data_IF_003514551055
#
_entry.id   IF_003514551055
#
_cell.length_a   1.000
_cell.length_b   1.000
_cell.length_c   1.000
_cell.angle_alpha   90.00
_cell.angle_beta   90.00
_cell.angle_gamma   90.00
#
_symmetry.space_group_name_H-M   'P 1'
#
loop_
_entity.id
_entity.type
_entity.pdbx_description
1 polymer ?
#
# COMPACT_ATOMS: atom_id res chain seq x y z
N UNK A 1 -19.73 -11.85 -15.76
CA UNK A 1 -20.18 -12.96 -14.06
C UNK A 1 -19.06 -12.00 -13.24
N UNK A 2 -19.78 -11.10 -12.46
CA UNK A 2 -19.90 -10.38 -11.35
C UNK A 2 -19.23 -11.46 -10.19
N UNK A 3 -18.18 -11.45 -9.38
CA UNK A 3 -18.06 -11.89 -7.88
C UNK A 3 -18.57 -11.31 -6.92
N UNK A 4 -19.38 -11.07 -6.72
CA UNK A 4 -20.47 -10.79 -5.22
C UNK A 4 -19.94 -10.97 -3.77
N UNK A 5 -18.60 -11.95 -3.95
CA UNK A 5 -18.47 -12.34 -2.56
C UNK A 5 -17.08 -11.81 -2.05
N UNK A 6 -16.23 -11.02 -3.33
CA UNK A 6 -15.54 -10.61 -3.04
C UNK A 6 -14.71 -9.03 -2.00
N UNK A 7 -15.78 -8.23 -3.07
CA UNK A 7 -15.78 -7.12 -2.40
C UNK A 7 -16.35 -6.77 -0.94
N UNK A 8 -17.68 -7.43 -0.54
CA UNK A 8 -17.95 -7.78 1.10
C UNK A 8 -17.27 -7.98 1.95
N UNK A 9 -16.04 -9.17 1.92
CA UNK A 9 -15.02 -9.29 2.40
C UNK A 9 -14.01 -8.23 2.67
N UNK A 10 -13.24 -7.50 1.53
CA UNK A 10 -12.72 -6.64 2.13
C UNK A 10 -13.28 -5.54 2.53
N UNK A 11 -15.00 -4.77 2.60
CA UNK A 11 -15.00 -3.92 3.53
C UNK A 11 -15.11 -4.15 4.74
N UNK A 12 -15.44 -5.82 4.94
CA UNK A 12 -15.33 -6.37 6.39
C UNK A 12 -14.00 -5.97 6.95
N UNK A 13 -12.79 -6.41 6.53
CA UNK A 13 -11.35 -6.25 6.43
C UNK A 13 -11.54 -4.86 7.24
N UNK A 14 -11.60 -4.30 6.01
CA UNK A 14 -11.11 -2.63 6.54
C UNK A 14 -11.60 -2.16 7.73
N UNK A 15 -13.03 -2.17 7.78
CA UNK A 15 -13.82 -2.14 9.19
C UNK A 15 -13.36 -2.95 10.03
N UNK A 16 -12.64 -4.03 10.21
CA UNK A 16 -12.18 -4.56 11.11
C UNK A 16 -10.89 -3.94 11.56
N UNK A 17 -10.23 -3.64 10.87
CA UNK A 17 -8.63 -2.83 10.86
C UNK A 17 -8.59 -1.82 11.63
N UNK A 18 -9.84 -1.18 11.39
CA UNK A 18 -10.44 0.53 11.91
C UNK A 18 -10.66 0.42 13.48
N UNK A 19 -11.72 -1.11 13.43
CA UNK A 19 -12.06 -1.12 14.84
C UNK A 19 -10.81 -1.66 15.99
N UNK A 20 -10.10 -2.60 15.20
CA UNK A 20 -9.17 -2.35 16.22
C UNK A 20 -7.52 -1.43 16.44
N UNK A 21 -7.06 -0.80 15.57
CA UNK A 21 -7.06 0.34 15.43
C UNK A 21 -7.28 1.22 16.95
N UNK A 22 -8.60 1.54 16.41
CA UNK A 22 -9.45 2.48 17.11
C UNK A 22 -8.94 2.03 19.06
N UNK A 23 -9.66 1.01 19.35
CA UNK A 23 -9.21 0.06 20.38
C UNK A 23 -8.05 -0.06 20.72
N UNK A 24 -6.32 -0.18 19.92
CA UNK A 24 -5.42 0.04 20.60
C UNK A 24 -5.05 1.45 20.77
N UNK A 25 -6.00 2.93 20.17
CA UNK A 25 -5.50 4.06 20.42
C UNK A 25 -6.17 4.31 21.63
N UNK A 26 -7.16 3.49 22.04
CA UNK A 26 -7.82 3.88 23.45
C UNK A 26 -6.73 3.42 24.44
N UNK A 27 -6.59 2.24 24.44
CA UNK A 27 -5.46 1.66 25.47
C UNK A 27 -3.97 2.81 25.32
N UNK A 28 -3.71 3.44 24.35
CA UNK A 28 -2.77 4.14 24.07
C UNK A 28 -2.97 5.23 25.18
N UNK A 29 -4.40 5.90 24.90
CA UNK A 29 -4.62 7.04 25.37
C UNK A 29 -4.92 6.88 26.90
N UNK A 30 -5.15 5.65 27.28
CA UNK A 30 -5.33 5.10 28.94
C UNK A 30 -3.63 4.84 29.38
N UNK A 31 -2.92 4.40 28.83
CA UNK A 31 -1.71 4.36 29.44
C UNK A 31 -1.18 5.48 30.06
N UNK A 32 -1.37 6.34 28.62
CA UNK A 32 -0.51 7.80 29.10
C UNK A 32 -1.18 8.21 30.35
N UNK A 33 -2.33 8.36 30.16
CA UNK A 33 -3.24 8.96 31.22
C UNK A 33 -2.36 8.29 33.03
N UNK A 34 -2.24 7.15 32.90
CA UNK A 34 -2.24 5.96 33.67
C UNK A 34 -0.61 6.51 34.57
N UNK A 35 -0.10 6.28 33.32
CA UNK A 35 1.72 6.83 33.77
C UNK A 35 1.85 7.90 34.61
N UNK A 36 1.36 8.82 34.17
CA UNK A 36 1.32 10.30 35.02
C UNK A 36 1.35 9.92 36.21
N UNK A 37 0.50 9.02 36.77
CA UNK A 37 -0.38 8.54 38.20
C UNK A 37 -0.22 7.29 38.95
N UNK A 38 0.47 6.39 38.45
CA UNK A 38 0.52 5.21 39.08
C UNK A 38 2.11 4.23 38.72
N UNK A 39 2.23 3.39 39.72
CA UNK A 39 3.64 2.55 39.80
C UNK A 39 3.20 1.60 39.29
N UNK A 40 4.04 1.35 37.78
CA UNK A 40 4.66 0.26 37.06
C UNK A 40 3.43 -0.75 36.34
N UNK A 41 2.72 -1.95 37.33
CA UNK A 41 2.08 -2.97 36.78
C UNK A 41 0.78 -3.08 35.98
N UNK A 42 -0.19 -1.97 36.00
CA UNK A 42 -1.14 -1.60 35.18
C UNK A 42 -0.85 -1.68 33.79
N UNK A 43 0.59 -0.45 33.52
CA UNK A 43 1.23 -0.04 32.45
C UNK A 43 1.41 -1.38 31.41
N UNK A 44 2.04 -2.12 32.04
CA UNK A 44 2.62 -3.25 31.40
C UNK A 44 1.21 -4.15 30.52
N UNK A 45 -0.05 -4.08 31.10
CA UNK A 45 -0.94 -4.57 30.79
C UNK A 45 -1.49 -3.79 29.22
N UNK A 46 -1.51 -2.80 29.35
CA UNK A 46 -2.18 -1.99 28.79
C UNK A 46 -1.24 -1.84 27.67
N UNK A 47 0.30 -1.35 28.01
CA UNK A 47 0.58 -1.89 26.53
C UNK A 47 0.64 -2.88 25.86
N UNK A 48 0.69 -4.42 25.79
CA UNK A 48 0.86 -5.61 25.33
C UNK A 48 -0.53 -5.42 24.61
N UNK A 49 -1.67 -4.84 25.38
CA UNK A 49 -3.18 -4.90 24.53
C UNK A 49 -3.48 -3.90 23.31
N UNK A 50 -2.37 -2.54 23.95
CA UNK A 50 -1.87 -1.84 22.51
C UNK A 50 -1.40 -2.77 20.74
N UNK A 51 -0.60 -3.83 21.74
CA UNK A 51 0.31 -4.30 20.87
C UNK A 51 -0.37 -5.55 20.00
N UNK A 52 -1.62 -6.06 21.12
CA UNK A 52 -2.68 -7.10 20.30
C UNK A 52 -3.35 -6.66 19.39
N UNK A 53 -3.92 -5.52 19.37
CA UNK A 53 -4.84 -5.09 18.77
C UNK A 53 -3.93 -4.25 17.58
N UNK A 54 -2.93 -4.03 17.60
CA UNK A 54 -2.20 -3.41 16.40
C UNK A 54 -1.91 -5.00 15.50
N UNK A 55 -1.69 -5.91 15.91
CA UNK A 55 -1.54 -7.08 15.50
C UNK A 55 -2.77 -7.46 14.63
N UNK A 56 -3.86 -7.49 15.64
CA UNK A 56 -5.24 -7.66 14.72
C UNK A 56 -5.68 -6.39 13.51
N UNK A 57 -5.32 -5.41 13.72
CA UNK A 57 -5.25 -4.47 12.74
C UNK A 57 -4.35 -4.53 11.26
N UNK A 58 -3.05 -5.27 11.59
CA UNK A 58 -2.11 -5.52 10.61
C UNK A 58 -2.66 -6.60 9.99
N UNK A 59 -3.07 -7.30 10.39
CA UNK A 59 -4.05 -8.91 9.75
C UNK A 59 -4.93 -8.68 9.13
N UNK A 60 -5.47 -7.59 9.61
CA UNK A 60 -6.49 -7.10 9.11
C UNK A 60 -7.31 -6.56 7.58
N UNK A 61 -5.98 -5.94 7.62
CA UNK A 61 -5.29 -5.18 6.54
C UNK A 61 -4.63 -5.28 5.41
N UNK A 62 -3.70 -6.73 6.11
CA UNK A 62 -3.26 -7.91 5.15
C UNK A 62 -4.68 -8.27 4.75
N UNK A 63 -5.28 -9.06 5.19
CA UNK A 63 -6.32 -9.53 4.59
C UNK A 63 -7.61 -8.93 3.58
N UNK A 64 -7.60 -7.40 4.08
CA UNK A 64 -8.01 -6.53 2.99
C UNK A 64 -7.19 -6.66 1.78
N UNK A 65 -5.99 -6.16 1.82
CA UNK A 65 -4.88 -6.24 0.76
C UNK A 65 -4.74 -7.17 -0.09
N UNK A 66 -5.23 -8.37 0.16
CA UNK A 66 -5.05 -10.01 -0.19
C UNK A 66 -6.73 -10.19 -1.18
N UNK A 67 -8.11 -9.85 -0.67
CA UNK A 67 -9.05 -9.84 -1.12
C UNK A 67 -9.53 -8.53 -2.32
N UNK A 68 -9.45 -7.44 -1.72
CA UNK A 68 -9.69 -6.34 -2.44
C UNK A 68 -9.48 -6.42 -3.95
N UNK A 69 -10.92 -5.82 -4.41
CA UNK A 69 -10.99 -5.33 -5.85
C UNK A 69 -9.68 -4.36 -6.56
N UNK A 70 -8.92 -4.83 -6.98
CA UNK A 70 -7.99 -4.07 -8.51
C UNK A 70 -7.70 -4.29 -9.49
N UNK A 71 -8.72 -4.49 -10.09
CA UNK A 71 -8.88 -4.84 -11.41
C UNK A 71 -9.09 -3.91 -12.74
N UNK A 72 -7.66 -3.78 -13.10
CA UNK A 72 -8.27 -2.99 -14.59
C UNK A 72 -9.28 -3.02 -15.28
N UNK A 73 -9.46 -2.07 -16.38
CA UNK A 73 -10.22 -2.51 -18.04
C UNK A 73 -8.85 -3.03 -19.17
N UNK A 74 -9.72 -4.36 -19.87
CA UNK A 74 -8.17 -4.56 -20.53
C UNK A 74 -7.94 -3.22 -21.53
N UNK A 75 -6.59 -3.71 -21.62
CA UNK A 75 -5.27 -2.50 -22.11
C UNK A 75 -5.59 -0.88 -21.43
N UNK A 76 -6.21 -0.96 -20.39
CA UNK A 76 -6.19 -0.09 -19.22
C UNK A 76 -5.45 -0.14 -17.78
N UNK A 77 -4.48 -0.99 -18.32
CA UNK A 77 -3.76 -0.59 -16.67
C UNK A 77 -2.46 -0.03 -17.13
N UNK A 78 -2.36 1.28 -15.76
CA UNK A 78 -1.21 2.30 -15.72
C UNK A 78 -0.30 1.61 -14.21
N UNK A 79 0.89 1.60 -14.81
CA UNK A 79 1.74 1.75 -13.74
C UNK A 79 3.07 3.20 -13.32
N UNK A 80 3.43 3.08 -12.99
CA UNK A 80 4.42 4.42 -12.58
C UNK A 80 5.38 4.06 -11.66
N UNK A 81 6.60 5.02 -11.98
CA UNK A 81 7.36 4.84 -11.13
C UNK A 81 8.80 6.33 -11.82
N UNK A 82 9.70 6.70 -10.80
CA UNK A 82 10.78 7.57 -11.65
C UNK A 82 9.93 9.19 -11.42
N UNK A 83 9.83 9.77 -10.55
CA UNK A 83 9.52 11.13 -10.57
C UNK A 83 10.30 12.26 -10.73
N UNK A 84 10.01 13.22 -11.57
CA UNK A 84 11.40 14.15 -11.69
C UNK A 84 11.70 15.19 -10.20
N UNK A 85 12.38 15.59 -9.85
CA UNK A 85 13.27 15.93 -8.54
C UNK A 85 13.97 17.32 -9.09
N UNK A 86 13.52 18.16 -8.20
CA UNK A 86 14.49 19.57 -8.49
C UNK A 86 14.54 20.17 -7.22
N UNK A 87 16.23 20.36 -6.57
CA UNK A 87 16.28 21.11 -5.23
C UNK A 87 15.81 20.65 -4.11
N UNK A 88 15.41 18.76 -4.36
CA UNK A 88 14.94 18.09 -3.10
C UNK A 88 13.31 18.15 -3.21
N UNK A 89 12.49 18.60 -4.05
CA UNK A 89 11.32 18.46 -4.28
C UNK A 89 10.60 18.04 -5.64
N UNK A 90 9.95 17.61 -5.22
CA UNK A 90 9.24 16.44 -6.64
C UNK A 90 8.89 17.60 -7.98
N UNK A 91 9.41 17.92 -9.09
CA UNK A 91 8.64 19.30 -9.91
C UNK A 91 7.50 18.42 -10.51
N UNK A 92 7.95 17.22 -10.89
CA UNK A 92 6.93 16.13 -11.96
C UNK A 92 6.70 15.05 -11.20
N UNK A 93 5.60 14.63 -11.16
CA UNK A 93 4.96 13.58 -10.02
C UNK A 93 4.71 12.28 -11.19
N UNK A 94 5.10 11.12 -11.30
CA UNK A 94 4.88 10.13 -11.93
C UNK A 94 3.37 9.45 -11.88
N UNK A 95 3.34 9.07 -10.81
CA UNK A 95 1.83 8.71 -9.86
C UNK A 95 0.71 9.81 -10.58
N UNK A 96 0.96 11.35 -10.30
CA UNK A 96 -0.04 12.34 -10.83
C UNK A 96 -0.39 12.10 -12.46
N UNK A 97 0.94 12.09 -13.36
CA UNK A 97 0.74 11.58 -14.68
C UNK A 97 0.39 10.77 -15.08
N UNK A 98 0.58 9.55 -14.57
CA UNK A 98 -0.26 8.18 -15.25
C UNK A 98 -1.68 8.25 -14.68
N UNK A 99 -2.03 8.60 -13.12
CA UNK A 99 -3.62 8.81 -13.02
C UNK A 99 -3.88 9.96 -14.52
N UNK A 100 -3.73 10.57 -14.92
CA UNK A 100 -3.95 11.83 -15.53
C UNK A 100 -4.27 11.52 -16.51
N UNK A 101 -3.09 10.66 -17.02
CA UNK A 101 -3.31 9.76 -18.95
C UNK A 101 -4.12 8.44 -18.39
N UNK A 102 -4.45 7.69 -17.06
CA UNK A 102 -5.36 6.82 -16.89
C UNK A 102 -6.62 7.32 -17.31
N UNK A 103 -7.03 8.20 -16.07
CA UNK A 103 -8.43 8.85 -16.73
C UNK A 103 -9.15 9.71 -18.10
N UNK A 104 -7.98 10.20 -18.72
CA UNK A 104 -8.07 10.97 -20.30
C UNK A 104 -8.90 9.60 -20.99
N UNK A 105 -7.84 8.40 -21.12
CA UNK A 105 -7.59 7.06 -21.82
C UNK A 105 -8.85 5.90 -21.13
N UNK A 106 -9.46 6.25 -20.52
CA UNK A 106 -10.23 4.83 -19.54
C UNK A 106 -9.73 3.95 -19.19
N UNK A 107 -8.09 4.13 -18.95
CA UNK A 107 -7.80 3.59 -18.03
C UNK A 107 -7.60 3.76 -15.99
N UNK A 108 -6.95 3.11 -15.38
CA UNK A 108 -6.47 3.16 -13.84
C UNK A 108 -5.31 2.99 -13.62
N UNK A 109 -4.49 3.39 -12.34
CA UNK A 109 -3.83 3.62 -11.69
C UNK A 109 -4.25 2.50 -10.59
N UNK A 110 -3.35 1.69 -9.77
CA UNK A 110 -3.60 0.77 -8.67
C UNK A 110 -4.17 1.86 -7.90
N UNK A 111 -4.02 2.95 -7.17
CA UNK A 111 -4.64 4.18 -6.81
C UNK A 111 -6.07 4.66 -6.93
N UNK A 112 -6.08 4.65 -8.49
CA UNK A 112 -7.78 4.42 -8.39
C UNK A 112 -8.46 3.42 -8.35
N UNK A 113 -7.85 2.03 -8.32
CA UNK A 113 -9.19 1.25 -8.35
C UNK A 113 -9.74 1.12 -6.77
N UNK A 114 -10.57 0.61 -6.42
CA UNK A 114 -11.22 0.52 -5.14
C UNK A 114 -10.88 0.03 -3.67
N UNK A 115 -9.77 -0.63 -4.05
CA UNK A 115 -8.82 -1.63 -3.47
C UNK A 115 -8.17 -0.56 -2.90
N UNK A 116 -6.97 0.06 -3.68
CA UNK A 116 -5.42 1.06 -3.90
C UNK A 116 -6.32 2.36 -2.80
N UNK A 117 -7.62 2.97 -3.57
CA UNK A 117 -8.40 3.98 -3.19
C UNK A 117 -8.45 3.75 -1.23
N UNK A 118 -8.75 2.72 -1.24
CA UNK A 118 -9.31 2.27 0.50
C UNK A 118 -7.93 2.36 1.38
N UNK A 119 -6.76 1.71 0.74
CA UNK A 119 -5.60 1.79 1.61
C UNK A 119 -4.88 2.84 1.41
N UNK A 120 -5.25 3.86 0.09
CA UNK A 120 -4.61 5.16 0.44
C UNK A 120 -5.22 6.47 1.09
N UNK A 121 -6.63 6.06 1.59
CA UNK A 121 -7.47 6.64 2.64
C UNK A 121 -7.74 6.07 3.56
N UNK A 122 -6.76 4.69 3.78
CA UNK A 122 -7.07 4.45 5.05
C UNK A 122 -7.11 5.33 6.76
N UNK A 123 -6.17 5.92 6.64
CA UNK A 123 -5.82 7.08 8.04
C UNK A 123 -7.05 8.31 7.64
N UNK A 124 -8.01 8.49 7.02
CA UNK A 124 -8.39 9.88 6.44
C UNK A 124 -7.95 10.80 6.02
N UNK A 125 -6.64 10.44 6.34
CA UNK A 125 -5.95 11.99 6.60
C UNK A 125 -5.15 12.18 5.00
N UNK A 126 -4.69 13.25 4.53
CA UNK A 126 -3.32 13.24 2.81
C UNK A 126 -2.47 12.34 2.90
N UNK A 127 -2.24 11.59 4.54
CA UNK A 127 -0.52 10.31 3.80
C UNK A 127 -1.02 9.06 4.77
N UNK A 128 -2.00 8.06 4.36
CA UNK A 128 -2.47 7.02 4.93
C UNK A 128 -1.14 6.53 5.01
N UNK A 129 0.23 6.53 4.41
CA UNK A 129 1.23 6.03 3.97
C UNK A 129 2.09 5.79 5.03
N UNK A 130 2.22 7.10 5.75
CA UNK A 130 3.28 8.16 7.33
C UNK A 130 2.25 7.08 8.05
N UNK A 131 0.99 7.62 8.52
CA UNK A 131 0.18 6.60 8.95
C UNK A 131 0.48 5.39 9.49
N UNK A 132 0.24 4.75 8.48
CA UNK A 132 0.19 3.06 8.57
C UNK A 132 1.72 2.81 9.23
N UNK A 133 2.94 3.67 8.72
CA UNK A 133 4.17 3.44 9.10
C UNK A 133 4.59 3.43 10.92
N UNK A 134 3.94 5.26 10.88
CA UNK A 134 4.02 5.10 12.45
C UNK A 134 3.17 4.35 13.64
N UNK A 135 2.22 3.74 13.12
CA UNK A 135 1.29 3.18 13.49
C UNK A 135 2.15 1.55 13.96
N UNK A 136 2.78 0.90 12.86
CA UNK A 136 3.16 -0.30 13.28
C UNK A 136 4.94 0.00 13.33
N UNK A 137 5.42 0.73 13.45
CA UNK A 137 6.97 0.96 13.90
C UNK A 137 7.54 0.09 14.95
N UNK A 138 6.64 -0.23 15.68
CA UNK A 138 7.03 -1.58 16.44
C UNK A 138 7.36 -2.54 15.89
N UNK A 139 7.49 -2.87 14.58
CA UNK A 139 7.27 -3.69 14.04
C UNK A 139 8.74 -3.82 13.16
N UNK A 140 9.24 -2.43 13.28
CA UNK A 140 10.38 -2.07 12.56
C UNK A 140 11.63 -2.65 13.38
N UNK A 141 12.93 -3.35 12.88
CA UNK A 141 13.66 -3.59 13.42
C UNK A 141 14.55 -2.14 14.10
N UNK A 142 14.63 -2.01 15.61
CA UNK A 142 15.95 -0.87 16.16
C UNK A 142 17.23 -1.23 15.47
N UNK A 143 17.94 -0.01 16.12
CA UNK A 143 19.36 -0.01 16.25
C UNK A 143 19.93 -1.06 17.33
N UNK A 144 19.47 -1.72 18.31
CA UNK A 144 20.01 -2.69 19.45
C UNK A 144 19.41 -3.92 18.58
N UNK A 145 19.16 -4.28 17.93
CA UNK A 145 18.59 -5.42 17.01
C UNK A 145 20.11 -5.74 16.43
N UNK A 146 20.42 -7.19 16.53
CA UNK A 146 21.44 -7.64 15.88
C UNK A 146 20.80 -7.88 14.28
N UNK A 147 21.86 -8.40 13.32
CA UNK A 147 21.38 -8.17 12.07
C UNK A 147 20.80 -9.89 11.47
N UNK A 148 20.79 -10.32 12.52
CA UNK A 148 19.61 -11.65 12.71
C UNK A 148 18.86 -11.46 13.24
N UNK A 149 18.35 -10.17 14.07
CA UNK A 149 17.12 -9.88 14.84
C UNK A 149 15.66 -10.26 14.32
N UNK A 150 15.48 -11.17 13.98
CA UNK A 150 14.04 -11.52 14.03
C UNK A 150 13.49 -11.01 15.08
N UNK A 151 12.86 -9.98 15.22
CA UNK A 151 12.06 -9.22 16.14
C UNK A 151 10.79 -10.52 16.63
N UNK A 152 10.96 -10.61 16.86
CA UNK A 152 10.08 -11.98 17.96
C UNK A 152 9.89 -13.27 16.72
N UNK A 153 10.35 -14.36 16.60
CA UNK A 153 10.17 -15.83 16.39
C UNK A 153 9.50 -15.97 17.60
N UNK A 154 9.99 -15.85 18.72
CA UNK A 154 9.66 -16.45 19.66
C UNK A 154 8.99 -15.78 21.30
N UNK A 155 8.65 -14.39 20.48
CA UNK A 155 8.14 -13.44 21.40
C UNK A 155 6.76 -13.63 20.80
N UNK A 156 6.50 -13.42 19.72
CA UNK A 156 5.51 -13.46 19.11
C UNK A 156 4.85 -14.66 18.84
N UNK A 157 5.62 -15.69 18.40
CA UNK A 157 5.27 -17.70 19.05
C UNK A 157 4.86 -17.60 20.27
N UNK A 158 5.43 -17.22 21.53
CA UNK A 158 4.61 -17.03 22.80
C UNK A 158 3.50 -16.25 23.07
N UNK A 159 3.38 -15.21 22.43
CA UNK A 159 1.91 -14.56 22.23
C UNK A 159 1.29 -14.77 21.14
N UNK A 160 1.66 -15.99 20.07
CA UNK A 160 0.95 -16.38 19.01
C UNK A 160 0.61 -17.52 19.49
N UNK A 161 0.76 -18.71 20.13
CA UNK A 161 0.83 -19.88 20.80
C UNK A 161 -0.68 -19.92 21.70
N UNK A 162 -0.79 -18.65 22.09
CA UNK A 162 -1.93 -18.01 22.92
C UNK A 162 -3.16 -17.87 22.27
N UNK A 163 -3.33 -17.12 20.62
CA UNK A 163 -3.93 -16.28 19.73
C UNK A 163 -3.91 -16.28 18.12
N UNK A 164 -3.07 -17.18 17.53
CA UNK A 164 -3.24 -17.59 16.56
C UNK A 164 -2.55 -15.61 15.95
N UNK A 165 -1.62 -15.55 14.86
CA UNK A 165 -1.92 -15.78 13.41
C UNK A 165 -0.10 -15.98 12.69
N UNK A 166 0.20 -16.72 11.81
CA UNK A 166 1.53 -16.54 10.84
C UNK A 166 0.97 -15.51 9.98
N UNK A 167 1.39 -14.79 9.63
CA UNK A 167 0.90 -13.74 8.47
C UNK A 167 1.68 -13.80 7.18
N UNK A 168 2.90 -14.87 7.33
CA UNK A 168 3.42 -15.26 5.98
C UNK A 168 2.30 -16.73 5.99
N UNK A 169 1.18 -17.35 6.19
CA UNK A 169 0.43 -18.21 6.16
C UNK A 169 -0.64 -17.40 5.73
N UNK A 170 -1.36 -16.85 6.35
CA UNK A 170 -2.73 -15.95 6.44
C UNK A 170 -2.99 -15.43 5.23
N UNK A 171 -1.45 -14.42 4.89
CA UNK A 171 -1.61 -13.80 3.79
C UNK A 171 -1.33 -14.25 2.07
N UNK A 172 -1.02 -15.29 2.31
CA UNK A 172 -1.27 -16.35 1.09
C UNK A 172 0.51 -16.04 0.63
N UNK A 173 1.57 -15.30 1.13
CA UNK A 173 2.87 -15.04 0.82
C UNK A 173 3.34 -16.49 0.71
N UNK A 174 3.01 -17.56 1.51
CA UNK A 174 3.79 -18.77 1.40
C UNK A 174 3.26 -19.65 0.38
N UNK A 175 2.27 -19.26 -0.55
CA UNK A 175 2.19 -19.68 -1.72
C UNK A 175 2.32 -19.08 -3.37
N UNK A 176 3.29 -18.00 -3.38
CA UNK A 176 3.80 -17.04 -4.20
C UNK A 176 5.14 -17.29 -4.61
N UNK A 177 5.91 -18.33 -4.01
CA UNK A 177 7.33 -18.74 -3.81
C UNK A 177 8.21 -17.54 -3.65
N UNK A 178 7.68 -16.04 -3.39
CA UNK A 178 8.46 -15.09 -3.09
C UNK A 178 9.07 -15.12 -1.76
N UNK A 179 10.53 -15.33 -1.54
CA UNK A 179 11.79 -15.43 -0.65
C UNK A 179 11.88 -14.41 0.22
N UNK A 180 11.75 -13.37 -0.61
CA UNK A 180 11.75 -12.07 -0.22
C UNK A 180 10.97 -11.32 0.66
N UNK A 181 9.85 -11.66 0.54
CA UNK A 181 8.84 -10.23 1.53
C UNK A 181 8.88 -10.99 3.38
N UNK A 182 9.99 -11.02 3.45
CA UNK A 182 10.37 -10.96 5.52
C UNK A 182 10.60 -9.28 5.21
N UNK A 183 9.96 -8.65 6.31
CA UNK A 183 9.85 -7.34 6.93
C UNK A 183 11.20 -7.46 7.55
N UNK A 184 12.05 -6.36 6.76
CA UNK A 184 13.41 -6.05 7.33
C UNK A 184 13.46 -4.76 7.66
N UNK A 185 14.71 -4.15 7.99
CA UNK A 185 14.56 -2.87 8.62
C UNK A 185 14.50 -2.00 7.76
N UNK A 186 14.39 -1.98 6.22
CA UNK A 186 14.72 -2.12 4.94
C UNK A 186 13.20 -1.50 4.19
N UNK A 187 12.01 -2.55 4.83
CA UNK A 187 10.77 -3.20 4.30
C UNK A 187 9.46 -2.47 5.55
N UNK A 188 9.46 -1.36 5.68
CA UNK A 188 7.85 -1.15 6.90
C UNK A 188 6.98 -1.46 6.14
N UNK A 189 5.93 -1.80 7.29
CA UNK A 189 4.82 -2.37 6.93
C UNK A 189 3.89 -2.21 5.70
N UNK A 190 3.83 -0.38 5.64
CA UNK A 190 3.28 0.06 4.44
C UNK A 190 3.52 -0.33 2.97
N UNK A 191 4.90 -0.40 2.93
CA UNK A 191 5.44 -0.91 1.62
C UNK A 191 4.83 -2.45 1.17
N UNK A 192 5.19 -3.27 2.47
CA UNK A 192 4.42 -4.79 2.53
C UNK A 192 3.24 -4.90 2.14
N UNK A 193 2.13 -4.02 2.31
CA UNK A 193 1.00 -3.71 1.96
C UNK A 193 0.55 -3.16 0.61
N UNK A 194 1.23 -2.40 -0.29
CA UNK A 194 1.40 -2.08 -1.57
C UNK A 194 1.85 -3.03 -2.20
N UNK A 195 3.58 -3.51 -1.34
CA UNK A 195 3.77 -4.60 -2.49
C UNK A 195 2.84 -5.83 -3.37
N UNK A 196 2.07 -6.54 -1.93
CA UNK A 196 1.08 -7.06 -2.06
C UNK A 196 0.27 -6.79 -3.01
N UNK A 197 -0.38 -5.50 -2.97
CA UNK A 197 -1.84 -4.36 -3.98
C UNK A 197 -1.16 -4.69 -5.18
N UNK A 198 0.30 -4.26 -5.32
CA UNK A 198 0.71 -4.04 -6.70
C UNK A 198 1.15 -5.16 -7.47
N UNK A 199 1.85 -6.23 -7.31
CA UNK A 199 1.48 -7.51 -7.62
C UNK A 199 0.58 -8.23 -7.98
N UNK A 200 -0.99 -8.12 -7.28
CA UNK A 200 -1.98 -8.59 -7.28
C UNK A 200 -2.23 -7.91 -8.77
N UNK A 201 -2.20 -6.40 -8.60
CA UNK A 201 -2.61 -5.57 -9.53
C UNK A 201 -1.85 -5.94 -11.03
N UNK A 202 -0.72 -6.32 -11.33
CA UNK A 202 -0.28 -6.87 -11.97
C UNK A 202 -0.35 -8.01 -12.71
N UNK A 203 -0.86 -8.82 -11.70
CA UNK A 203 -1.32 -10.14 -12.19
C UNK A 203 -2.29 -10.17 -13.36
N UNK A 204 -3.22 -9.82 -12.58
CA UNK A 204 -4.70 -9.13 -13.14
C UNK A 204 -4.91 -8.77 -14.21
N UNK A 205 -3.47 -8.19 -15.21
CA UNK A 205 -3.80 -7.32 -16.41
C UNK A 205 -4.06 -8.10 -17.76
N UNK A 206 -4.74 -7.70 -18.30
CA UNK A 206 -4.78 -8.22 -19.59
C UNK A 206 -4.67 -6.86 -20.72
N UNK A 207 -4.42 -7.66 -21.88
CA UNK A 207 -3.89 -6.89 -23.09
C UNK A 207 -2.65 -6.36 -22.90
N UNK A 208 -2.77 -5.16 -23.32
CA UNK A 208 -1.31 -4.00 -23.02
C UNK A 208 -1.51 -3.19 -21.75
N UNK A 209 -0.35 -2.88 -21.10
CA UNK A 209 0.10 -2.32 -19.95
C UNK A 209 0.68 -1.18 -20.59
N UNK A 210 0.34 0.19 -19.51
CA UNK A 210 1.54 1.51 -19.88
C UNK A 210 2.54 1.85 -18.20
N UNK A 211 3.67 2.06 -18.31
CA UNK A 211 4.19 2.42 -17.42
C UNK A 211 4.93 3.68 -17.52
N UNK A 212 4.52 4.74 -16.45
CA UNK A 212 4.86 6.03 -16.85
C UNK A 212 5.95 6.72 -16.11
N UNK A 213 6.65 6.87 -16.36
CA UNK A 213 8.29 7.91 -16.31
C UNK A 213 8.18 9.20 -16.00
N UNK A 214 8.04 9.94 -14.99
CA UNK A 214 8.29 11.23 -15.17
C UNK A 214 9.13 11.75 -15.07
N UNK A 215 10.51 11.13 -15.21
CA UNK A 215 11.98 11.13 -15.36
C UNK A 215 12.54 10.87 -16.97
N UNK A 216 13.24 11.68 -17.09
CA UNK A 216 13.89 10.75 -18.19
C UNK A 216 14.45 9.33 -18.56
N UNK A 217 14.75 8.87 -19.73
CA UNK A 217 15.45 7.51 -19.73
C UNK A 217 16.77 7.48 -19.79
N UNK A 218 17.31 8.78 -20.11
CA UNK A 218 18.93 9.01 -19.74
C UNK A 218 19.18 9.61 -18.38
N UNK A 219 18.40 9.15 -17.54
CA UNK A 219 18.64 10.10 -16.22
C UNK A 219 19.49 9.51 -15.71
N UNK A 220 20.63 9.59 -14.98
CA UNK A 220 21.43 8.75 -14.05
C UNK A 220 20.82 7.59 -12.97
N UNK A 221 19.69 7.83 -12.30
CA UNK A 221 19.07 7.15 -11.48
C UNK A 221 18.39 6.17 -12.15
N UNK A 222 17.84 6.47 -12.89
CA UNK A 222 17.72 4.83 -13.94
C UNK A 222 18.26 4.19 -13.92
N UNK A 223 19.76 4.39 -13.26
CA UNK A 223 20.28 2.38 -13.78
C UNK A 223 20.77 2.75 -12.02
N UNK A 224 20.77 3.31 -11.23
CA UNK A 224 20.77 3.52 -9.72
C UNK A 224 20.34 1.99 -8.83
N UNK A 225 20.75 1.79 -8.04
CA UNK A 225 20.40 0.62 -7.86
C UNK A 225 18.89 0.67 -6.76
N UNK A 226 18.13 1.67 -6.56
CA UNK A 226 17.54 2.67 -5.42
C UNK A 226 16.38 2.19 -6.71
N UNK A 227 16.02 2.64 -7.91
CA UNK A 227 15.24 2.59 -9.12
C UNK A 227 15.01 1.36 -9.83
N UNK A 228 15.81 0.69 -9.53
CA UNK A 228 16.25 -0.65 -10.03
C UNK A 228 15.91 -1.77 -9.24
N UNK A 229 15.48 -1.62 -7.65
CA UNK A 229 15.40 -2.41 -6.84
C UNK A 229 13.75 -1.89 -6.25
N UNK A 230 13.25 -0.64 -7.15
CA UNK A 230 11.63 -0.72 -6.96
C UNK A 230 10.75 -0.54 -6.87
N UNK A 231 9.27 -0.75 -6.75
CA UNK A 231 8.14 -1.77 -6.73
C UNK A 231 7.83 -2.18 -8.17
N UNK A 232 8.03 -0.98 -9.09
CA UNK A 232 7.97 -0.97 -10.80
C UNK A 232 8.70 -2.20 -10.76
N UNK A 233 10.25 -1.91 -11.18
CA UNK A 233 11.32 -2.70 -11.52
C UNK A 233 11.54 -4.66 -10.62
N UNK A 234 11.56 -4.17 -9.46
CA UNK A 234 11.51 -5.68 -8.93
C UNK A 234 10.09 -6.43 -8.43
N UNK A 235 9.31 -5.97 -8.88
CA UNK A 235 7.78 -6.67 -8.39
C UNK A 235 6.85 -6.76 -9.57
N UNK A 236 6.08 -5.38 -9.95
CA UNK A 236 5.37 -5.52 -10.90
C UNK A 236 5.62 -5.56 -12.49
N UNK A 237 6.98 -5.10 -12.65
CA UNK A 237 7.07 -5.33 -13.90
C UNK A 237 7.56 -6.96 -14.74
N UNK A 238 8.27 -7.01 -13.65
CA UNK A 238 8.73 -9.09 -13.59
C UNK A 238 7.04 -9.80 -13.37
N UNK A 239 6.31 -9.49 -12.65
CA UNK A 239 4.98 -10.05 -12.80
C UNK A 239 3.99 -9.99 -14.23
N UNK A 240 4.07 -8.76 -14.59
CA UNK A 240 3.59 -8.86 -16.04
C UNK A 240 4.15 -9.41 -17.30
N UNK A 241 5.30 -9.76 -16.78
CA UNK A 241 6.58 -10.15 -18.16
C UNK A 241 6.07 -11.64 -18.16
N UNK A 242 6.11 -12.20 -16.67
CA UNK A 242 5.99 -13.69 -16.51
C UNK A 242 4.18 -14.17 -17.34
N UNK A 243 3.48 -12.94 -17.14
CA UNK A 243 2.14 -13.12 -17.70
C UNK A 243 1.86 -13.11 -19.30
N UNK A 244 2.97 -12.96 -19.65
CA UNK A 244 3.39 -12.33 -21.06
C UNK A 244 2.45 -11.20 -21.29
N UNK A 245 2.56 -10.50 -20.51
CA UNK A 245 1.36 -8.71 -20.99
C UNK A 245 2.19 -8.41 -21.54
N UNK A 246 2.51 -7.21 -22.69
CA UNK A 246 3.23 -6.23 -23.41
C UNK A 246 3.10 -5.11 -22.54
N UNK A 247 4.19 -4.47 -22.22
CA UNK A 247 4.33 -3.26 -21.64
C UNK A 247 4.86 -2.01 -22.69
N UNK A 248 4.04 -1.06 -22.30
CA UNK A 248 4.29 0.10 -23.09
C UNK A 248 5.08 1.03 -22.28
N UNK A 249 6.79 1.10 -21.56
CA UNK A 249 6.94 2.04 -21.29
C UNK A 249 6.96 3.62 -21.45
N UNK A 250 7.03 4.62 -21.01
CA UNK A 250 6.75 6.20 -21.22
C UNK A 250 7.31 7.14 -20.24
N UNK A 251 8.59 7.15 -20.68
CA UNK A 251 9.71 8.40 -19.94
C UNK A 251 9.12 9.79 -20.52
N UNK A 252 9.55 10.54 -19.56
CA UNK A 252 9.06 12.19 -20.05
C UNK A 252 9.22 12.77 -21.07
N UNK A 253 10.49 12.24 -21.73
CA UNK A 253 10.73 12.60 -23.42
C UNK A 253 9.31 12.55 -24.27
N UNK A 254 8.41 11.54 -23.69
CA UNK A 254 7.13 10.90 -24.87
C UNK A 254 5.83 11.29 -23.83
N UNK A 255 6.88 12.11 -22.91
CA UNK A 255 5.08 12.60 -21.76
C UNK A 255 4.67 14.13 -22.37
N UNK A 256 5.69 15.00 -23.16
CA UNK A 256 5.58 16.72 -23.41
C UNK A 256 3.97 16.73 -23.11
N UNK A 257 3.47 17.84 -22.27
CA UNK A 257 2.06 18.45 -22.27
C UNK A 257 1.38 17.68 -21.37
N UNK A 258 1.89 16.58 -20.78
CA UNK A 258 1.12 15.45 -20.23
C UNK A 258 1.52 14.87 -18.45
N UNK A 259 3.32 15.79 -18.81
CA UNK A 259 3.28 16.05 -17.00
C UNK A 259 2.88 16.97 -16.07
N UNK A 260 2.74 16.11 -15.04
CA UNK A 260 1.93 17.10 -13.53
C UNK A 260 2.39 17.25 -12.67
N UNK A 261 3.02 18.38 -12.14
CA UNK A 261 3.85 18.80 -11.26
C UNK A 261 2.95 18.70 -10.03
N UNK A 262 3.41 18.74 -8.79
CA UNK A 262 3.48 18.20 -7.51
C UNK A 262 2.49 20.24 -7.10
N UNK A 263 2.49 20.65 -7.46
CA UNK A 263 1.57 22.55 -7.06
C UNK A 263 0.52 21.83 -5.75
N UNK A 264 0.50 22.42 -4.79
CA UNK A 264 -0.70 22.31 -3.49
C UNK A 264 -2.15 22.79 -3.66
N UNK A 265 -1.88 23.13 -5.39
CA UNK A 265 -3.43 23.24 -5.54
C UNK A 265 -3.86 22.37 -6.44
N UNK A 266 -2.82 21.10 -7.07
CA UNK A 266 -3.50 19.97 -7.93
C UNK A 266 -3.42 19.23 -6.51
N UNK A 267 -3.40 18.45 -5.46
CA UNK A 267 -4.09 17.93 -4.34
C UNK A 267 -5.54 18.03 -3.97
N UNK A 268 -5.87 19.48 -4.26
CA UNK A 268 -7.35 19.90 -4.05
C UNK A 268 -8.42 19.59 -5.45
N UNK A 269 -7.71 18.96 -6.41
CA UNK A 269 -8.49 18.64 -7.55
C UNK A 269 -8.50 17.18 -7.32
N UNK A 270 -8.65 16.24 -7.11
CA UNK A 270 -9.30 15.07 -6.73
C UNK A 270 -10.71 14.85 -6.86
N UNK A 271 -11.28 15.98 -6.74
CA UNK A 271 -12.71 16.54 -6.73
C UNK A 271 -13.47 16.53 -8.45
N UNK A 272 -12.36 17.45 -9.12
CA UNK A 272 -12.25 18.33 -9.84
C UNK A 272 -11.59 17.03 -11.57
N UNK A 273 -10.88 15.85 -11.15
CA UNK A 273 -10.49 14.48 -11.71
C UNK A 273 -11.65 13.71 -11.74
N UNK A 274 -12.86 13.76 -11.79
CA UNK A 274 -13.78 12.76 -12.06
C UNK A 274 -13.85 11.69 -11.02
N UNK A 275 -13.47 11.91 -9.62
CA UNK A 275 -12.98 10.96 -8.70
C UNK A 275 -13.49 9.82 -9.14
N UNK A 276 -13.11 8.66 -9.47
CA UNK A 276 -13.50 7.18 -9.99
C UNK A 276 -14.79 7.13 -9.39
N UNK A 277 -16.02 7.18 -9.83
CA UNK A 277 -17.26 6.37 -9.92
C UNK A 277 -17.10 5.25 -10.03
N UNK A 278 -16.79 4.41 -9.51
CA UNK A 278 -16.73 2.63 -9.57
C UNK A 278 -18.23 2.31 -10.26
N UNK A 279 -18.17 0.81 -10.68
CA UNK A 279 -19.34 0.60 -11.44
C UNK A 279 -20.93 0.67 -10.32
N UNK A 280 -20.53 1.51 -9.37
CA UNK A 280 -21.59 1.36 -8.78
C UNK A 280 -22.69 2.61 -9.45
N UNK A 281 -24.03 2.52 -10.32
CA UNK A 281 -24.42 3.64 -10.73
C UNK A 281 -25.01 3.95 -9.39
N UNK A 282 -25.18 5.58 -9.03
CA UNK A 282 -26.07 5.98 -8.28
C UNK A 282 -27.80 5.18 -8.62
N UNK A 283 -28.14 4.18 -7.68
CA UNK A 283 -29.84 4.02 -7.63
C UNK A 283 -30.02 5.48 -7.82
N UNK A 284 -31.18 5.95 -8.75
CA UNK A 284 -31.82 7.17 -8.73
C UNK A 284 -33.37 5.98 -7.93
N UNK A 285 -33.18 6.40 -6.61
CA UNK A 285 -34.60 5.88 -5.54
C UNK A 285 -35.08 7.75 -5.11
N UNK A 286 -35.61 8.19 -6.63
CA UNK A 286 -36.98 9.23 -6.16
C UNK A 286 -37.29 9.29 -5.01
#
# INVERSE_FOLDING_TARGET
MSQPNQDVNADKNLLQAKNYGHQADNNQFSLRDKLQYTNGQGALKDAVNIVINRNKELESLGAFTATSNMNSPHNGAYFWSGSTMKDGEVIHSAMLTAQSIAEKQGGVTLEMTEGGHSLHNYSGEEDSFSFIKERFKYADGTKLSDDNYTVKKDLIEKGIANTGIDILVETGISKTDSKESVVSSQHSVPHTLWDIMSMRYADKVTGEAKAIHAISEKDPYVKSEAFQNNTWNAKERPTLENNGVSVKELYSEQLDGHLVGENKSNKKNWANTGGFIGNIKPDNHS
#
